data_IF_048239909833
#
_entry.id   IF_048239909833
#
_cell.length_a   1.000
_cell.length_b   1.000
_cell.length_c   1.000
_cell.angle_alpha   90.00
_cell.angle_beta   90.00
_cell.angle_gamma   90.00
#
_symmetry.space_group_name_H-M   'P 1'
#
loop_
_entity.id
_entity.type
_entity.pdbx_description
1 polymer ?
#
# COMPACT_ATOMS: atom_id res chain seq x y z
N UNK A 1 -4.86 9.25 14.50
CA UNK A 1 -4.59 7.58 14.85
C UNK A 1 -4.30 7.52 13.24
N UNK A 2 -3.41 7.46 12.71
CA UNK A 2 -3.38 7.25 11.09
C UNK A 2 -3.23 5.33 11.18
N UNK A 3 -4.71 4.75 10.57
CA UNK A 3 -4.47 3.36 10.20
C UNK A 3 -3.28 3.40 8.61
N UNK A 4 -2.58 3.03 9.06
CA UNK A 4 -1.92 2.44 7.55
C UNK A 4 -2.78 1.63 6.68
N UNK A 5 -2.40 2.42 5.44
CA UNK A 5 -2.83 1.09 4.76
C UNK A 5 -2.47 0.03 4.60
N UNK A 6 -2.96 -1.61 5.05
CA UNK A 6 -1.74 -2.51 4.97
C UNK A 6 -2.34 -2.56 3.78
N UNK A 7 -1.14 -2.62 2.64
CA UNK A 7 -1.22 -3.42 1.27
C UNK A 7 -1.56 -4.69 1.89
N UNK A 8 -3.04 -5.55 1.25
CA UNK A 8 -3.47 -7.04 1.26
C UNK A 8 -2.99 -6.91 0.10
N UNK A 9 -1.56 -7.65 0.16
CA UNK A 9 -0.96 -8.61 -1.17
C UNK A 9 -2.23 -9.41 -1.67
N UNK A 10 -2.81 -8.99 -2.43
CA UNK A 10 -3.76 -10.20 -3.08
C UNK A 10 -3.25 -11.40 -2.72
N UNK A 11 -3.47 -12.41 -1.72
CA UNK A 11 -2.91 -13.79 -1.37
C UNK A 11 -3.86 -14.59 -2.71
N UNK A 12 -3.17 -14.54 -3.76
CA UNK A 12 -2.91 -15.54 -5.22
C UNK A 12 -1.61 -16.42 -4.37
N UNK A 13 -1.06 -16.96 -3.26
CA UNK A 13 0.19 -17.75 -3.09
C UNK A 13 -0.15 -18.15 -1.87
N UNK A 14 -1.39 -18.68 -1.03
CA UNK A 14 -1.75 -19.11 0.34
C UNK A 14 -1.20 -20.61 -0.07
N UNK A 15 -1.40 -21.23 -1.37
CA UNK A 15 -1.06 -22.59 -1.74
C UNK A 15 0.53 -22.87 -2.27
N UNK A 16 0.70 -21.90 -2.47
CA UNK A 16 2.27 -22.07 -3.06
C UNK A 16 3.29 -21.12 -2.25
N UNK A 17 3.15 -20.40 -1.64
CA UNK A 17 4.01 -19.66 -1.41
C UNK A 17 4.39 -19.43 0.68
N UNK A 18 4.46 -21.17 0.93
CA UNK A 18 5.10 -21.07 1.75
C UNK A 18 6.53 -22.13 1.87
N UNK A 19 7.19 -21.83 0.53
CA UNK A 19 8.51 -22.02 -0.04
C UNK A 19 9.28 -20.78 0.26
N UNK A 20 10.29 -21.37 1.55
CA UNK A 20 11.61 -20.80 2.00
C UNK A 20 12.51 -20.06 0.64
N UNK A 21 12.12 -18.59 0.50
CA UNK A 21 13.48 -18.34 0.05
C UNK A 21 14.89 -18.81 1.06
N UNK A 22 15.21 -19.83 0.85
CA UNK A 22 16.71 -20.11 1.73
C UNK A 22 17.58 -20.05 0.41
N UNK A 23 18.06 -19.05 0.45
CA UNK A 23 19.53 -19.28 -0.53
C UNK A 23 20.39 -20.20 -0.38
N UNK A 24 20.87 -20.97 -1.41
CA UNK A 24 21.37 -22.42 -1.16
C UNK A 24 22.45 -21.87 -1.02
N UNK A 25 22.85 -22.26 0.68
CA UNK A 25 24.13 -22.53 1.29
C UNK A 25 24.31 -24.27 0.65
N UNK A 26 25.15 -24.35 0.11
CA UNK A 26 25.48 -25.41 -0.22
C UNK A 26 26.53 -26.40 0.89
N UNK A 27 25.79 -27.31 1.99
CA UNK A 27 26.70 -28.05 3.01
C UNK A 27 26.55 -28.92 2.96
N UNK A 28 27.57 -29.16 2.44
CA UNK A 28 28.64 -31.27 2.80
C UNK A 28 27.89 -32.23 3.12
N UNK A 29 27.13 -32.92 2.64
CA UNK A 29 26.32 -34.20 3.72
C UNK A 29 27.54 -34.64 4.12
N UNK A 30 27.42 -34.79 5.39
CA UNK A 30 28.31 -36.12 6.07
C UNK A 30 26.70 -37.15 6.84
N UNK A 31 27.30 -38.48 6.89
CA UNK A 31 26.50 -40.00 6.39
C UNK A 31 25.13 -39.55 8.22
N UNK A 32 24.17 -40.48 7.72
CA UNK A 32 23.08 -41.03 9.02
C UNK A 32 23.67 -41.59 9.59
N UNK A 33 23.47 -41.35 10.77
CA UNK A 33 23.57 -42.17 12.27
C UNK A 33 21.70 -42.36 12.56
N UNK A 34 21.57 -43.48 12.49
CA UNK A 34 20.38 -44.20 12.56
C UNK A 34 20.52 -44.29 14.47
N UNK A 35 19.43 -43.46 15.41
CA UNK A 35 19.00 -43.78 15.84
C UNK A 35 17.51 -43.61 16.72
N UNK A 36 16.73 -44.31 16.80
CA UNK A 36 15.27 -43.90 16.94
C UNK A 36 14.90 -43.90 18.43
N UNK A 37 14.74 -42.88 18.49
CA UNK A 37 14.64 -42.35 19.97
C UNK A 37 13.37 -42.36 19.74
N UNK A 38 12.70 -42.94 20.78
CA UNK A 38 10.98 -42.58 20.85
C UNK A 38 11.03 -41.28 22.29
N UNK A 39 10.77 -40.06 21.93
CA UNK A 39 10.79 -38.88 22.46
C UNK A 39 8.93 -38.96 22.54
N UNK A 40 8.96 -39.59 24.14
CA UNK A 40 7.35 -39.30 24.77
C UNK A 40 7.19 -37.78 24.54
N UNK A 41 6.31 -37.56 24.31
CA UNK A 41 4.81 -36.28 24.21
C UNK A 41 5.07 -35.26 25.33
N UNK A 42 6.11 -34.73 25.76
CA UNK A 42 6.23 -33.36 26.54
C UNK A 42 5.66 -32.24 26.05
N UNK A 43 4.63 -31.96 27.15
CA UNK A 43 3.72 -30.29 26.70
C UNK A 43 4.67 -29.58 26.65
N UNK A 44 4.83 -28.39 25.68
CA UNK A 44 6.33 -27.48 25.66
C UNK A 44 5.36 -26.64 26.89
N UNK A 45 6.61 -26.23 27.47
CA UNK A 45 6.66 -25.09 28.62
C UNK A 45 7.67 -24.52 28.03
N UNK A 46 7.48 -23.22 27.73
CA UNK A 46 8.81 -22.87 27.22
C UNK A 46 9.78 -22.19 28.73
N UNK A 47 10.74 -22.79 28.64
CA UNK A 47 11.31 -23.02 30.16
C UNK A 47 12.50 -22.15 30.16
N UNK A 48 12.95 -20.96 29.05
CA UNK A 48 14.03 -20.17 28.95
C UNK A 48 13.49 -19.38 28.03
N UNK A 49 13.85 -17.78 28.04
CA UNK A 49 14.02 -16.88 27.14
C UNK A 49 15.35 -17.12 25.79
N UNK A 50 15.47 -17.54 24.92
CA UNK A 50 16.54 -18.01 23.91
C UNK A 50 17.29 -16.71 24.17
N UNK A 51 18.49 -16.66 24.27
CA UNK A 51 19.57 -15.51 24.21
C UNK A 51 20.78 -15.69 23.31
N UNK A 52 21.47 -14.82 23.15
CA UNK A 52 22.40 -14.81 22.18
C UNK A 52 23.91 -15.85 23.05
N UNK A 53 23.51 -16.29 23.83
CA UNK A 53 24.41 -17.44 25.20
C UNK A 53 23.61 -18.81 24.68
N UNK A 54 22.90 -18.81 24.19
CA UNK A 54 22.23 -19.95 24.36
C UNK A 54 22.79 -21.02 23.39
N UNK A 55 22.76 -22.45 23.54
CA UNK A 55 22.82 -23.19 22.60
C UNK A 55 22.59 -23.41 21.00
N UNK A 56 23.61 -23.38 20.20
CA UNK A 56 23.50 -22.76 18.69
C UNK A 56 22.10 -23.29 17.76
N UNK A 57 21.95 -24.47 18.56
CA UNK A 57 20.46 -25.33 17.63
C UNK A 57 19.14 -24.40 18.53
N UNK A 58 19.68 -23.90 19.44
CA UNK A 58 17.93 -23.07 20.15
C UNK A 58 18.05 -21.95 19.49
N UNK A 59 19.38 -21.41 19.27
CA UNK A 59 19.26 -19.77 18.37
C UNK A 59 18.60 -19.89 17.27
N UNK A 60 19.38 -21.21 16.24
CA UNK A 60 18.68 -21.20 15.21
C UNK A 60 16.79 -21.89 15.03
N UNK A 61 16.54 -22.39 15.92
CA UNK A 61 15.36 -22.82 16.26
C UNK A 61 14.51 -21.65 16.65
N UNK A 62 14.93 -20.61 17.38
CA UNK A 62 14.21 -19.23 17.51
C UNK A 62 14.16 -18.24 16.05
N UNK A 63 15.30 -18.44 15.28
CA UNK A 63 15.59 -17.56 14.46
C UNK A 63 14.52 -17.93 13.31
N UNK A 64 14.41 -19.27 13.38
CA UNK A 64 13.42 -19.96 12.39
C UNK A 64 11.80 -19.31 12.35
N UNK A 65 11.73 -19.62 13.66
CA UNK A 65 10.00 -19.40 14.23
C UNK A 65 10.10 -17.89 14.05
N UNK A 66 11.15 -17.07 14.36
CA UNK A 66 10.60 -16.02 14.30
C UNK A 66 10.51 -15.19 13.18
N UNK A 67 11.76 -15.39 12.05
CA UNK A 67 11.57 -15.05 10.69
C UNK A 67 10.23 -15.30 10.44
N UNK A 68 9.74 -16.22 10.71
CA UNK A 68 8.37 -17.33 10.08
C UNK A 68 7.31 -16.12 10.80
N UNK A 69 6.99 -15.89 12.12
CA UNK A 69 6.08 -15.05 12.34
C UNK A 69 5.97 -13.79 11.20
N UNK A 70 7.28 -13.03 11.78
CA UNK A 70 7.51 -11.28 10.94
C UNK A 70 7.45 -11.55 9.86
N UNK A 71 7.79 -12.78 9.00
CA UNK A 71 6.96 -12.48 7.47
C UNK A 71 5.35 -12.57 7.46
N UNK A 72 4.64 -13.59 8.39
CA UNK A 72 3.13 -13.96 8.11
C UNK A 72 2.72 -12.69 9.02
N UNK A 73 2.89 -12.11 9.89
CA UNK A 73 2.54 -11.57 10.87
C UNK A 73 1.01 -10.30 10.42
N UNK A 74 1.22 -9.86 9.16
CA UNK A 74 0.14 -9.15 8.46
C UNK A 74 -0.18 -9.72 7.62
N UNK A 75 -0.60 -11.21 7.18
CA UNK A 75 -1.26 -11.91 6.25
C UNK A 75 -2.26 -12.98 7.27
N UNK A 76 -1.52 -13.01 8.95
CA UNK A 76 -2.70 -13.82 9.24
C UNK A 76 -2.79 -13.40 10.76
N UNK A 77 -3.59 -12.44 10.69
CA UNK A 77 -3.15 -11.58 12.21
C UNK A 77 -4.49 -12.19 13.23
N UNK A 78 -4.93 -12.98 13.16
CA UNK A 78 -6.00 -14.32 13.78
C UNK A 78 -5.63 -15.34 14.08
N UNK A 79 -4.04 -15.63 13.93
CA UNK A 79 -3.90 -17.36 13.58
C UNK A 79 -3.83 -17.46 15.63
N UNK A 80 -4.41 -18.64 15.62
CA UNK A 80 -4.35 -19.42 16.99
C UNK A 80 -2.55 -19.96 16.66
N UNK A 81 -2.00 -19.40 17.51
CA UNK A 81 -0.25 -19.29 17.61
C UNK A 81 -0.27 -21.27 18.84
N UNK A 82 -1.34 -21.70 19.44
CA UNK A 82 -1.27 -23.01 20.07
C UNK A 82 -1.49 -23.81 19.15
N UNK A 83 -2.47 -23.73 18.57
CA UNK A 83 -3.03 -25.00 17.31
C UNK A 83 -2.23 -24.54 16.22
N UNK A 84 -1.69 -23.51 15.76
CA UNK A 84 -0.24 -23.73 14.89
C UNK A 84 0.74 -24.01 15.10
N UNK A 85 1.13 -24.21 16.72
CA UNK A 85 2.34 -25.10 16.95
C UNK A 85 2.05 -26.34 17.38
N UNK A 86 1.07 -26.40 17.33
CA UNK A 86 0.37 -28.33 17.93
C UNK A 86 0.61 -29.02 16.33
N UNK A 87 -0.39 -28.38 15.19
CA UNK A 87 0.07 -28.67 13.71
C UNK A 87 1.56 -28.77 13.56
N UNK A 88 2.60 -27.98 13.84
CA UNK A 88 3.99 -27.87 13.51
C UNK A 88 4.44 -28.95 14.01
N UNK A 89 4.33 -29.26 14.90
CA UNK A 89 5.10 -30.25 15.95
C UNK A 89 4.38 -31.82 15.64
N UNK A 90 3.25 -31.88 15.39
CA UNK A 90 2.67 -32.76 14.77
C UNK A 90 3.29 -33.63 13.19
N UNK A 91 3.62 -32.30 12.31
CA UNK A 91 3.98 -32.68 11.43
C UNK A 91 5.19 -32.67 11.24
N UNK A 92 6.17 -32.53 12.37
CA UNK A 92 7.92 -32.27 12.62
C UNK A 92 7.84 -33.63 12.85
N UNK A 93 7.18 -34.30 13.78
CA UNK A 93 7.06 -35.61 14.44
C UNK A 93 6.79 -36.57 13.36
N UNK A 94 6.39 -36.25 12.36
CA UNK A 94 5.74 -37.71 11.82
C UNK A 94 4.26 -38.48 12.20
N UNK A 95 4.09 -37.48 12.93
CA UNK A 95 2.23 -37.94 13.31
C UNK A 95 1.04 -37.88 12.44
N UNK A 96 0.44 -38.60 12.61
CA UNK A 96 -0.47 -38.20 11.71
C UNK A 96 -1.65 -37.10 12.35
N UNK A 97 -1.83 -36.74 10.97
CA UNK A 97 -2.48 -35.42 11.50
C UNK A 97 -4.04 -35.30 12.10
N UNK A 98 -4.69 -34.41 12.81
CA UNK A 98 -5.42 -34.05 13.49
C UNK A 98 -6.70 -33.82 12.57
N UNK A 99 -6.67 -33.28 11.29
CA UNK A 99 -7.17 -32.98 10.52
C UNK A 99 -7.02 -33.35 8.81
N UNK A 100 -7.74 -34.41 8.38
CA UNK A 100 -7.29 -34.83 6.91
C UNK A 100 -7.06 -33.49 5.89
N UNK A 101 -5.98 -33.99 4.93
CA UNK A 101 -5.88 -32.88 3.99
C UNK A 101 -6.55 -32.60 3.16
N UNK A 102 -8.06 -32.57 3.22
CA UNK A 102 -9.18 -32.52 3.00
C UNK A 102 -9.73 -31.31 3.44
N UNK A 103 -10.05 -31.83 4.64
CA UNK A 103 -10.42 -30.49 5.81
C UNK A 103 -9.46 -29.73 5.83
N UNK A 104 -8.11 -29.69 6.01
CA UNK A 104 -6.92 -28.87 6.30
C UNK A 104 -7.33 -27.94 4.79
N UNK A 105 -7.75 -27.94 3.81
CA UNK A 105 -7.69 -27.59 2.56
C UNK A 105 -9.15 -26.40 2.24
N UNK A 106 -10.13 -27.36 3.09
CA UNK A 106 -11.65 -26.50 2.97
C UNK A 106 -11.24 -25.81 3.95
N UNK A 107 -10.77 -25.57 5.36
CA UNK A 107 -10.83 -24.39 6.30
C UNK A 107 -9.72 -23.47 5.51
N UNK A 108 -9.00 -23.66 4.97
CA UNK A 108 -7.65 -22.77 4.41
C UNK A 108 -8.60 -21.98 3.53
N UNK A 109 -9.15 -22.09 2.69
CA UNK A 109 -10.01 -21.75 1.42
C UNK A 109 -11.23 -21.40 2.36
N UNK A 110 -11.85 -21.35 3.19
CA UNK A 110 -12.84 -20.48 4.19
C UNK A 110 -12.69 -19.61 4.73
N UNK A 111 -11.47 -19.75 5.35
CA UNK A 111 -10.67 -18.73 5.93
C UNK A 111 -10.41 -17.82 4.86
N UNK A 112 -9.48 -17.54 4.16
CA UNK A 112 -9.48 -16.64 2.65
C UNK A 112 -10.64 -16.48 2.33
N UNK A 113 -11.71 -16.91 1.83
CA UNK A 113 -12.97 -16.44 1.77
C UNK A 113 -13.49 -15.31 2.16
N UNK A 114 -13.87 -15.78 3.33
CA UNK A 114 -14.04 -15.05 4.70
C UNK A 114 -13.04 -13.83 5.11
N UNK A 115 -11.81 -13.63 4.51
CA UNK A 115 -11.06 -12.84 5.02
C UNK A 115 -11.27 -11.49 3.67
N UNK A 116 -11.43 -12.26 2.51
CA UNK A 116 -11.72 -11.60 1.21
C UNK A 116 -13.27 -10.80 1.19
N UNK A 117 -13.83 -11.28 2.17
CA UNK A 117 -15.52 -10.86 1.85
C UNK A 117 -15.11 -9.59 3.49
N UNK A 118 -14.53 -10.05 4.22
CA UNK A 118 -14.16 -8.66 5.24
C UNK A 118 -14.09 -7.54 4.87
N UNK A 119 -13.20 -7.67 3.99
CA UNK A 119 -11.77 -6.96 3.14
C UNK A 119 -12.59 -5.83 2.29
N UNK A 120 -13.45 -6.77 1.31
CA UNK A 120 -14.65 -6.00 0.78
C UNK A 120 -15.74 -4.91 1.26
N UNK A 121 -15.92 -5.21 2.47
CA UNK A 121 -17.07 -4.79 3.05
C UNK A 121 -16.29 -3.98 4.09
N UNK A 122 -15.06 -4.12 4.20
CA UNK A 122 -14.24 -2.26 4.74
C UNK A 122 -14.17 -1.19 3.70
N UNK A 123 -13.33 -1.73 2.66
CA UNK A 123 -12.94 -0.88 1.50
C UNK A 123 -14.45 -0.36 1.13
N UNK A 124 -15.64 -1.15 0.68
CA UNK A 124 -17.00 -0.24 0.31
C UNK A 124 -17.50 0.45 1.55
N UNK A 125 -17.11 0.32 2.41
CA UNK A 125 -17.68 1.41 3.95
C UNK A 125 -16.88 2.89 4.08
N UNK A 126 -15.71 2.79 3.54
CA UNK A 126 -14.74 3.34 3.54
C UNK A 126 -14.63 4.02 2.27
N UNK A 127 -15.33 3.90 0.94
CA UNK A 127 -15.57 4.51 0.31
C UNK A 127 -16.90 5.45 -0.17
N UNK A 128 -17.64 4.67 0.98
CA UNK A 128 -19.14 5.62 1.53
C UNK A 128 -19.12 6.48 1.95
N UNK A 129 -17.87 6.53 2.75
CA UNK A 129 -17.46 7.55 4.00
C UNK A 129 -16.85 8.33 3.59
N UNK A 130 -15.61 8.35 2.05
CA UNK A 130 -15.33 9.03 1.83
C UNK A 130 -15.95 10.18 0.76
N UNK A 131 -16.51 9.59 -0.29
CA UNK A 131 -17.70 10.17 -1.04
C UNK A 131 -18.69 10.90 -0.22
N UNK A 132 -19.54 10.74 1.09
CA UNK A 132 -20.10 11.64 1.81
C UNK A 132 -18.55 12.60 2.36
N UNK A 133 -17.83 12.37 2.46
CA UNK A 133 -16.75 13.57 3.61
C UNK A 133 -16.61 14.41 2.28
N UNK A 134 -16.23 13.98 0.97
CA UNK A 134 -16.08 14.59 0.06
C UNK A 134 -16.89 15.64 -0.60
N UNK A 135 -18.17 15.21 -0.55
CA UNK A 135 -19.37 15.59 -1.14
C UNK A 135 -19.53 16.81 -0.57
N UNK A 136 -19.49 16.86 1.21
CA UNK A 136 -19.42 17.89 2.45
C UNK A 136 -18.32 19.08 1.96
N UNK A 137 -17.43 18.41 2.39
CA UNK A 137 -16.19 18.85 1.80
C UNK A 137 -15.94 20.28 0.66
N UNK A 138 -16.50 19.82 -0.62
CA UNK A 138 -16.44 20.27 -1.89
C UNK A 138 -17.81 21.30 -1.59
N UNK A 139 -18.63 20.85 -0.81
CA UNK A 139 -20.20 22.15 -0.86
C UNK A 139 -19.79 22.94 -0.39
N UNK A 140 -18.82 22.49 0.89
CA UNK A 140 -18.62 24.03 1.85
C UNK A 140 -17.41 24.71 1.15
N UNK A 141 -16.46 24.37 0.65
CA UNK A 141 -15.26 25.01 -0.33
C UNK A 141 -15.82 25.26 -1.41
N UNK A 142 -16.87 25.28 -2.03
CA UNK A 142 -17.33 25.83 -3.40
C UNK A 142 -18.17 27.63 -2.63
N UNK A 143 -18.17 27.46 -1.50
CA UNK A 143 -18.76 28.67 -0.99
C UNK A 143 -17.97 29.41 -0.70
N UNK A 144 -16.67 29.46 -0.23
CA UNK A 144 -15.15 30.01 0.03
C UNK A 144 -15.28 31.31 -0.75
N UNK A 145 -14.69 32.30 -0.69
CA UNK A 145 -14.50 33.40 -1.27
C UNK A 145 -13.12 33.03 -2.16
N UNK A 146 -13.07 33.50 -3.44
CA UNK A 146 -12.15 33.25 -4.39
C UNK A 146 -11.96 31.81 -4.87
N UNK A 147 -12.71 30.93 -4.58
CA UNK A 147 -13.07 29.38 -5.04
C UNK A 147 -13.78 29.14 -6.00
N UNK A 148 -13.31 28.64 -6.89
CA UNK A 148 -14.60 28.83 -8.27
C UNK A 148 -14.84 27.37 -8.53
N UNK A 149 -15.73 27.28 -9.32
CA UNK A 149 -16.70 25.64 -9.94
C UNK A 149 -16.22 25.56 -11.30
N UNK A 150 -15.97 24.40 -11.64
CA UNK A 150 -15.94 24.42 -13.23
C UNK A 150 -17.49 23.65 -13.49
N UNK A 151 -18.05 23.32 -14.66
CA UNK A 151 -18.88 21.96 -14.98
C UNK A 151 -18.62 21.01 -14.79
N UNK A 152 -17.64 20.41 -14.79
CA UNK A 152 -16.77 18.86 -14.21
C UNK A 152 -16.98 18.76 -13.10
N UNK A 153 -17.47 20.14 -11.31
CA UNK A 153 -17.08 19.61 -10.56
C UNK A 153 -15.87 20.25 -9.76
N UNK A 154 -14.80 19.95 -11.03
CA UNK A 154 -13.70 20.61 -10.08
C UNK A 154 -13.39 22.06 -9.40
N UNK A 155 -13.01 22.45 -8.35
CA UNK A 155 -12.98 23.38 -7.84
C UNK A 155 -11.13 24.00 -7.62
N UNK A 156 -11.54 25.63 -8.07
CA UNK A 156 -10.32 26.07 -7.77
C UNK A 156 -9.82 27.06 -7.20
N UNK A 157 -8.66 27.61 -6.71
CA UNK A 157 -8.22 28.70 -6.21
C UNK A 157 -6.93 29.17 -6.75
N UNK A 158 -7.01 30.64 -7.70
CA UNK A 158 -5.65 31.37 -7.98
C UNK A 158 -5.00 31.80 -6.87
N UNK A 159 -4.24 30.74 -6.38
CA UNK A 159 -3.19 31.87 -4.92
C UNK A 159 -1.82 32.78 -5.78
N UNK A 160 -1.98 32.52 -6.55
CA UNK A 160 -0.32 33.66 -7.67
C UNK A 160 -1.21 33.61 -9.30
N UNK A 161 -1.55 34.63 -10.06
CA UNK A 161 -1.89 34.39 -11.29
C UNK A 161 -0.23 34.56 -11.95
N UNK A 162 -0.29 33.84 -12.96
CA UNK A 162 0.68 33.74 -13.64
C UNK A 162 0.43 34.92 -15.08
N UNK A 163 1.27 34.84 -15.70
CA UNK A 163 1.47 35.55 -17.46
C UNK A 163 1.76 35.25 -18.28
N UNK A 164 2.17 34.48 -18.33
CA UNK A 164 2.90 33.21 -19.44
C UNK A 164 1.64 32.39 -20.38
N UNK A 165 2.11 31.90 -21.39
CA UNK A 165 1.11 30.64 -21.64
C UNK A 165 0.46 29.97 -21.21
N UNK A 166 -0.64 29.53 -21.45
CA UNK A 166 -1.41 28.01 -20.85
C UNK A 166 -1.37 27.26 -21.99
N UNK A 167 -1.02 26.19 -20.72
CA UNK A 167 -1.28 24.58 -21.76
C UNK A 167 -2.54 24.19 -22.15
N UNK A 168 -2.36 23.71 -23.40
CA UNK A 168 -3.23 22.76 -24.25
C UNK A 168 -3.59 21.19 -23.50
N UNK A 169 -4.33 20.81 -23.51
CA UNK A 169 -4.27 18.98 -23.21
C UNK A 169 -2.99 18.22 -24.03
N UNK A 170 -2.58 18.67 -25.16
CA UNK A 170 -1.54 17.83 -25.61
C UNK A 170 -0.11 18.38 -25.29
N UNK A 171 -0.25 19.47 -24.40
CA UNK A 171 1.18 19.67 -24.26
C UNK A 171 1.45 18.69 -23.34
N UNK A 172 3.11 19.05 -22.69
CA UNK A 172 3.95 18.87 -21.76
C UNK A 172 4.35 20.19 -20.86
N UNK A 173 4.12 20.13 -19.42
CA UNK A 173 3.78 21.06 -18.08
C UNK A 173 5.43 20.64 -17.55
N UNK A 174 5.91 21.78 -16.67
CA UNK A 174 7.11 21.62 -15.75
C UNK A 174 6.32 22.41 -14.54
N UNK A 175 6.15 21.53 -13.44
CA UNK A 175 5.40 22.11 -12.43
C UNK A 175 5.99 21.72 -11.17
N UNK A 176 5.94 22.36 -10.34
CA UNK A 176 6.35 22.09 -8.66
C UNK A 176 4.72 21.54 -8.22
N UNK A 177 4.43 20.80 -7.43
CA UNK A 177 3.36 20.64 -6.44
C UNK A 177 3.42 19.72 -5.04
N UNK A 178 2.27 20.09 -4.64
CA UNK A 178 2.07 19.06 -3.71
C UNK A 178 0.68 18.54 -3.45
N UNK A 179 0.48 17.56 -3.46
CA UNK A 179 -1.07 16.79 -3.23
C UNK A 179 -1.05 15.93 -1.39
N UNK A 180 -2.53 16.53 -1.41
CA UNK A 180 -2.89 16.46 0.18
C UNK A 180 -4.26 15.60 0.04
N UNK A 181 -4.82 14.75 1.18
CA UNK A 181 -5.99 14.61 1.11
C UNK A 181 -7.14 15.82 2.07
N UNK A 182 -8.31 15.55 2.27
CA UNK A 182 -9.04 16.49 3.03
C UNK A 182 -9.10 16.84 4.44
N UNK A 183 -7.84 15.83 5.13
CA UNK A 183 -7.33 15.79 6.48
C UNK A 183 -5.83 16.42 6.84
N UNK A 184 -5.44 16.31 5.48
CA UNK A 184 -4.50 17.74 5.50
C UNK A 184 -2.95 16.52 4.96
N UNK A 185 -3.33 14.92 5.37
CA UNK A 185 -2.29 14.17 4.83
C UNK A 185 -1.40 13.88 3.27
N UNK A 186 -0.20 13.99 3.68
CA UNK A 186 0.45 14.91 2.01
C UNK A 186 0.94 13.08 1.71
N UNK A 187 -0.18 12.93 0.26
CA UNK A 187 0.39 12.01 -0.38
C UNK A 187 2.08 12.10 -1.83
N UNK A 188 2.05 13.05 -2.28
CA UNK A 188 2.64 13.65 -2.76
C UNK A 188 3.45 14.42 -2.50
N UNK A 189 4.20 14.88 -2.72
CA UNK A 189 5.37 16.27 -3.24
C UNK A 189 6.57 15.99 -4.04
N UNK A 190 6.74 17.38 -5.08
CA UNK A 190 7.78 17.72 -5.78
C UNK A 190 8.61 18.56 -5.07
N UNK A 191 8.33 18.93 -3.91
CA UNK A 191 8.89 19.81 -3.52
C UNK A 191 10.27 19.15 -2.24
N UNK A 192 9.47 17.88 -1.90
CA UNK A 192 10.09 16.73 -0.76
C UNK A 192 10.87 16.40 -1.87
N UNK A 193 10.80 15.87 -2.86
CA UNK A 193 12.38 15.33 -4.10
C UNK A 193 12.97 16.32 -4.11
N UNK A 194 13.06 18.19 -4.06
CA UNK A 194 13.67 18.63 -4.67
C UNK A 194 13.75 19.02 -5.55
N UNK A 195 12.94 18.75 -7.06
CA UNK A 195 12.81 18.96 -8.35
C UNK A 195 11.46 18.87 -8.91
N UNK A 196 11.53 20.26 -9.51
CA UNK A 196 9.98 19.90 -10.32
C UNK A 196 9.71 18.89 -11.39
N UNK A 197 9.18 18.61 -11.59
CA UNK A 197 8.52 17.01 -12.29
C UNK A 197 7.78 18.01 -13.85
N UNK A 198 8.22 16.93 -15.14
CA UNK A 198 7.49 17.32 -16.45
C UNK A 198 6.94 16.09 -16.46
N UNK A 199 5.22 16.48 -17.02
CA UNK A 199 4.36 15.45 -17.43
C UNK A 199 3.57 16.34 -18.44
N UNK A 200 3.17 14.73 -19.72
CA UNK A 200 2.54 14.85 -20.80
C UNK A 200 0.42 15.51 -20.04
N UNK A 201 0.12 16.61 -20.47
CA UNK A 201 -0.72 16.92 -19.53
C UNK A 201 -2.10 16.28 -20.03
N UNK A 202 -2.26 15.76 -21.00
CA UNK A 202 -3.44 14.48 -21.48
C UNK A 202 -2.77 12.95 -20.58
N UNK A 203 -2.20 12.84 -19.88
CA UNK A 203 -1.28 11.22 -19.32
C UNK A 203 -1.44 11.02 -17.47
N UNK A 204 -1.75 12.48 -17.21
CA UNK A 204 -2.39 12.91 -15.45
C UNK A 204 -3.98 12.63 -15.37
N UNK A 205 -3.77 12.41 -13.94
CA UNK A 205 -5.54 12.60 -14.25
C UNK A 205 -6.66 13.72 -14.46
N UNK A 206 -7.48 13.41 -14.77
CA UNK A 206 -9.03 14.51 -15.34
C UNK A 206 -8.69 15.70 -14.89
N UNK A 207 -8.46 15.85 -13.12
CA UNK A 207 -8.56 17.12 -12.62
C UNK A 207 -7.29 17.96 -12.61
N UNK A 208 -6.01 17.52 -12.90
CA UNK A 208 -4.83 17.90 -13.41
C UNK A 208 -4.88 18.49 -15.17
N UNK A 209 -5.61 17.81 -16.09
CA UNK A 209 -5.64 18.32 -17.72
C UNK A 209 -6.41 18.95 -17.57
N UNK A 210 -7.65 19.07 -17.01
CA UNK A 210 -8.69 20.55 -16.90
C UNK A 210 -7.80 21.61 -16.14
N UNK A 211 -7.92 21.24 -15.00
CA UNK A 211 -7.32 22.58 -13.96
C UNK A 211 -5.92 23.11 -14.30
N UNK A 212 -4.84 22.57 -15.00
CA UNK A 212 -4.02 23.24 -15.51
C UNK A 212 -4.12 24.25 -17.08
N UNK A 213 -4.95 24.03 -17.49
CA UNK A 213 -5.06 24.27 -18.72
C UNK A 213 -6.03 25.75 -18.36
N UNK A 214 -6.42 26.01 -16.88
CA UNK A 214 -7.58 27.51 -16.37
C UNK A 214 -5.43 28.32 -15.77
N UNK A 215 -4.74 27.38 -16.11
CA UNK A 215 -3.57 28.32 -15.58
C UNK A 215 -2.51 29.19 -16.56
N UNK A 216 -1.63 29.91 -16.27
CA UNK A 216 -0.80 30.60 -17.11
C UNK A 216 0.62 30.24 -16.30
N UNK A 217 1.50 29.97 -17.03
CA UNK A 217 2.95 30.08 -16.88
C UNK A 217 3.28 31.21 -15.04
N UNK A 218 4.08 31.29 -14.67
CA UNK A 218 4.35 31.42 -13.47
C UNK A 218 2.76 31.91 -12.52
N UNK A 219 2.02 31.41 -12.69
CA UNK A 219 0.68 31.01 -11.50
C UNK A 219 0.67 29.71 -10.93
N UNK A 220 0.14 29.80 -9.30
CA UNK A 220 0.07 29.02 -8.49
C UNK A 220 -1.29 28.87 -8.07
N UNK A 221 -2.03 27.63 -8.53
CA UNK A 221 -3.17 27.11 -8.33
C UNK A 221 -3.35 26.06 -7.13
N UNK A 222 -4.74 26.25 -6.19
CA UNK A 222 -5.06 25.46 -5.50
C UNK A 222 -5.97 24.46 -5.98
N UNK A 223 -5.99 22.91 -6.54
CA UNK A 223 -6.88 22.51 -7.65
C UNK A 223 -7.85 21.34 -5.81
N UNK A 224 -9.11 21.96 -5.95
CA UNK A 224 -10.18 20.72 -5.21
C UNK A 224 -10.58 19.51 -6.05
N UNK A 225 -10.23 18.32 -6.21
CA UNK A 225 -10.31 17.52 -7.46
C UNK A 225 -11.06 16.55 -7.08
N UNK A 226 -12.52 16.26 -6.87
CA UNK A 226 -13.73 15.20 -6.76
C UNK A 226 -12.64 13.75 -7.13
N UNK A 227 -13.35 13.19 -6.62
CA UNK A 227 -12.95 11.60 -7.19
C UNK A 227 -13.27 11.12 -8.48
N UNK A 228 -13.59 11.36 -9.13
CA UNK A 228 -14.43 10.76 -10.77
C UNK A 228 -12.93 11.67 -11.10
N UNK A 229 -12.68 12.79 -10.93
CA UNK A 229 -11.32 13.54 -11.85
C UNK A 229 -10.68 13.01 -11.39
N UNK A 230 -10.28 12.14 -9.99
CA UNK A 230 -8.80 11.52 -9.93
C UNK A 230 -8.73 10.29 -9.74
N UNK A 231 -9.00 9.79 -8.65
CA UNK A 231 -8.41 8.26 -8.32
C UNK A 231 -9.71 7.50 -8.80
N UNK A 232 -10.99 8.04 -8.74
CA UNK A 232 -12.55 7.32 -8.33
C UNK A 232 -12.39 6.31 -7.55
N UNK A 233 -13.46 5.12 -7.43
CA UNK A 233 -14.19 4.51 -6.87
C UNK A 233 -12.96 3.75 -5.98
N UNK A 234 -11.69 3.48 -7.23
CA UNK A 234 -10.92 2.31 -6.42
C UNK A 234 -9.98 2.67 -5.47
N UNK A 235 -9.24 4.07 -5.84
CA UNK A 235 -8.39 4.85 -4.96
C UNK A 235 -6.53 4.36 -6.01
N UNK A 236 -6.09 4.04 -5.32
CA UNK A 236 -4.31 3.36 -5.47
C UNK A 236 -3.78 2.85 -4.27
N UNK A 237 -2.43 2.72 -4.40
CA UNK A 237 -1.60 2.45 -3.22
C UNK A 237 -1.61 3.63 -1.79
N UNK A 238 -1.62 4.48 -2.68
CA UNK A 238 -1.98 5.35 -1.31
C UNK A 238 -3.08 6.64 -1.20
N UNK A 239 -3.95 6.59 -1.80
CA UNK A 239 -5.07 7.17 -2.26
C UNK A 239 -6.15 6.37 -1.80
N UNK A 240 -7.04 6.20 -0.80
CA UNK A 240 -8.23 5.74 -0.50
C UNK A 240 -8.59 6.09 -1.11
N UNK A 241 -10.10 4.59 -1.66
CA UNK A 241 -11.26 4.83 -2.48
C UNK A 241 -12.11 6.16 -2.46
N UNK A 242 -12.42 6.73 -3.50
CA UNK A 242 -13.47 8.18 -3.62
C UNK A 242 -12.74 9.41 -2.19
N UNK A 243 -11.33 9.43 -2.80
CA UNK A 243 -10.55 10.58 -1.72
C UNK A 243 -11.10 11.97 -2.47
N UNK A 244 -11.46 13.37 -1.99
CA UNK A 244 -11.39 14.34 -3.15
C UNK A 244 -9.79 14.52 -2.62
N UNK A 245 -8.92 14.76 -3.93
CA UNK A 245 -7.26 15.66 -3.98
C UNK A 245 -7.40 16.90 -4.17
N UNK A 246 -6.71 17.53 -3.13
CA UNK A 246 -5.99 19.07 -2.76
C UNK A 246 -4.72 19.04 -3.59
N UNK A 247 -4.50 19.49 -4.75
CA UNK A 247 -3.19 20.44 -4.72
C UNK A 247 -2.99 21.77 -4.84
N UNK A 248 -1.57 21.95 -4.45
CA UNK A 248 -1.07 23.03 -5.24
C UNK A 248 0.11 23.00 -5.90
N UNK A 249 -0.44 24.10 -6.46
CA UNK A 249 0.67 24.01 -8.31
C UNK A 249 1.20 25.10 -8.71
N UNK A 250 2.35 24.85 -8.93
CA UNK A 250 2.95 25.89 -9.44
C UNK A 250 3.61 25.46 -11.02
N UNK A 251 2.53 26.47 -12.09
CA UNK A 251 3.57 26.05 -13.40
C UNK A 251 4.46 26.84 -13.84
N UNK A 252 5.31 26.03 -13.51
CA UNK A 252 7.02 26.54 -14.26
C UNK A 252 7.07 26.84 -15.67
N UNK A 253 6.68 25.79 -16.10
CA UNK A 253 6.32 26.22 -17.96
C UNK A 253 5.67 25.05 -18.67
N UNK A 254 5.83 25.32 -20.11
CA UNK A 254 4.92 25.25 -21.18
C UNK A 254 5.61 24.46 -22.21
N UNK A 255 5.69 23.01 -22.18
CA UNK A 255 6.50 22.74 -23.34
C UNK A 255 7.89 23.17 -23.10
N UNK A 256 8.38 22.64 -21.97
CA UNK A 256 9.83 22.69 -22.21
C UNK A 256 10.86 22.45 -22.85
N UNK A 257 12.04 22.90 -23.07
CA UNK A 257 12.78 22.15 -23.97
C UNK A 257 13.51 20.91 -23.18
N UNK A 258 13.46 19.35 -24.28
CA UNK A 258 13.90 18.69 -24.15
C UNK A 258 15.41 18.64 -23.74
N UNK A 259 15.80 18.61 -22.42
CA UNK A 259 17.21 18.67 -22.29
C UNK A 259 17.95 17.57 -22.65
N UNK A 260 18.91 17.67 -23.46
CA UNK A 260 19.40 16.26 -23.43
C UNK A 260 20.27 15.92 -22.95
N UNK A 261 21.00 14.80 -22.28
CA UNK A 261 21.89 14.06 -21.64
C UNK A 261 23.20 14.76 -21.85
N UNK A 262 23.43 15.56 -21.20
CA UNK A 262 24.82 16.30 -21.80
C UNK A 262 26.02 15.22 -21.72
N UNK A 263 26.32 15.02 -22.93
CA UNK A 263 27.32 13.83 -23.43
C UNK A 263 28.48 14.12 -22.57
N UNK A 264 29.10 13.63 -21.62
CA UNK A 264 29.94 13.58 -21.09
C UNK A 264 31.31 12.45 -21.84
#
# INVERSE_FOLDING_TARGET
MILGYKKVSLVSGIATGMLLAVTSISANAAPASTNANKVASSVYVPKSTVTATSPALAQVGYSFGYLMGESNKDSIDDLNLDAFFQGFRDAYSAQSPNLDKKQMQKVLLDYQKNKEIAYAKEVQALAASNAAKGKQFLLENGKKSGVKTTASGLQYQVLTQGRGKSPKATDKVKVHYEGRLIDGTIFDSSYKRGEPVTFPLNQVIKGWTEGLQLMKEGGKYRLFIPANLGYGEAGNADIEPNSVLIFDIELLQVNPPVTQPVKL
#
